data_IF_344370161167
#
_entry.id   IF_344370161167
#
_cell.length_a   1.000
_cell.length_b   1.000
_cell.length_c   1.000
_cell.angle_alpha   90.00
_cell.angle_beta   90.00
_cell.angle_gamma   90.00
#
_symmetry.space_group_name_H-M   'P 1'
#
loop_
_entity.id
_entity.type
_entity.pdbx_description
1 polymer ?
#
# COMPACT_ATOMS: atom_id res chain seq x y z
N UNK A 1 -9.11 8.98 -4.54
CA UNK A 1 -8.65 7.62 -3.88
C UNK A 1 -9.04 6.51 -3.35
N UNK A 2 -9.93 7.23 -1.65
CA UNK A 2 -11.05 6.41 -0.82
C UNK A 2 -11.48 5.67 -1.76
N UNK A 3 -12.17 5.78 -2.78
CA UNK A 3 -13.03 4.51 -3.39
C UNK A 3 -12.29 3.20 -4.16
N UNK A 4 -11.39 3.39 -4.64
CA UNK A 4 -10.36 2.36 -4.69
C UNK A 4 -9.64 1.70 -3.89
N UNK A 5 -9.61 2.42 -2.60
CA UNK A 5 -8.93 1.75 -1.20
C UNK A 5 -10.36 1.19 -0.89
N UNK A 6 -11.19 1.36 -1.05
CA UNK A 6 -12.63 0.77 -0.51
C UNK A 6 -12.73 -0.37 -1.48
N UNK A 7 -12.47 -0.81 -2.81
CA UNK A 7 -12.61 -1.76 -3.35
C UNK A 7 -11.58 -2.87 -3.02
N UNK A 8 -10.50 -2.32 -2.77
CA UNK A 8 -8.93 -3.22 -2.20
C UNK A 8 -9.77 -3.69 -1.18
N UNK A 9 -10.45 -2.55 0.22
CA UNK A 9 -11.03 -3.22 1.40
C UNK A 9 -11.94 -4.44 1.34
N UNK A 10 -12.45 -4.42 0.13
CA UNK A 10 -14.11 -5.27 0.19
C UNK A 10 -13.48 -6.82 -0.23
N UNK A 11 -12.45 -6.17 -1.09
CA UNK A 11 -11.82 -7.65 -1.73
C UNK A 11 -10.87 -8.74 -0.38
N UNK A 12 -10.40 -8.08 0.54
CA UNK A 12 -9.66 -8.80 1.15
C UNK A 12 -10.32 -8.79 2.79
N UNK A 13 -11.35 -8.04 3.00
CA UNK A 13 -12.11 -8.06 4.39
C UNK A 13 -13.36 -8.96 4.23
N UNK A 14 -13.58 -9.78 5.10
CA UNK A 14 -15.24 -10.43 5.05
C UNK A 14 -16.18 -10.16 5.89
N UNK A 15 -15.53 -8.94 6.82
CA UNK A 15 -16.80 -7.67 7.33
C UNK A 15 -16.54 -6.76 8.22
N UNK A 16 -17.06 -5.74 7.69
CA UNK A 16 -17.66 -4.61 8.33
C UNK A 16 -16.00 -3.37 7.65
N UNK A 17 -16.21 -3.19 6.67
CA UNK A 17 -15.50 -2.76 5.77
C UNK A 17 -16.06 -0.92 6.29
N UNK A 18 -15.17 -0.08 7.05
CA UNK A 18 -15.41 1.37 7.39
C UNK A 18 -15.04 2.49 7.24
N UNK A 19 -15.12 3.53 6.96
CA UNK A 19 -14.00 4.80 6.41
C UNK A 19 -14.30 5.72 7.03
N UNK A 20 -13.03 6.16 7.87
CA UNK A 20 -13.09 7.26 8.89
C UNK A 20 -12.54 8.42 8.28
N UNK A 21 -12.78 9.69 8.72
CA UNK A 21 -11.97 11.05 8.57
C UNK A 21 -12.93 11.78 7.61
N UNK A 22 -12.35 13.12 6.75
CA UNK A 22 -10.50 12.90 6.28
C UNK A 22 -10.13 13.69 7.47
N UNK A 23 -8.74 13.64 7.33
CA UNK A 23 -7.86 14.02 8.51
C UNK A 23 -6.64 14.72 7.40
N UNK A 24 -5.98 15.32 8.66
CA UNK A 24 -5.01 16.28 8.08
C UNK A 24 -3.38 15.57 8.44
N UNK A 25 -2.73 15.15 7.61
CA UNK A 25 -1.47 14.85 8.50
C UNK A 25 -0.22 15.74 7.89
N UNK A 26 -0.01 16.29 9.13
CA UNK A 26 1.03 17.57 8.70
C UNK A 26 2.74 16.58 9.03
N UNK A 27 3.23 16.90 8.11
CA UNK A 27 4.83 16.70 7.96
C UNK A 27 5.76 18.04 8.11
N UNK A 28 7.06 17.87 7.97
CA UNK A 28 8.05 18.60 7.96
C UNK A 28 8.10 19.78 6.90
N UNK A 29 7.87 19.41 6.07
CA UNK A 29 7.62 20.27 4.40
C UNK A 29 6.06 20.60 3.92
N UNK A 30 5.70 19.66 4.46
CA UNK A 30 4.06 19.35 3.17
C UNK A 30 2.71 18.92 4.38
N UNK A 31 1.64 18.53 3.95
CA UNK A 31 0.49 18.32 4.42
C UNK A 31 -0.49 17.58 3.87
N UNK A 32 -0.62 16.26 4.25
CA UNK A 32 -1.59 15.49 3.48
C UNK A 32 -2.84 15.43 4.12
N UNK A 33 -4.19 15.37 2.95
CA UNK A 33 -5.63 14.63 3.46
C UNK A 33 -5.08 13.15 3.79
N UNK A 34 -5.87 12.51 4.51
CA UNK A 34 -6.25 11.38 4.27
C UNK A 34 -7.20 10.47 4.92
N UNK A 35 -7.93 9.18 4.42
CA UNK A 35 -9.30 8.74 5.45
C UNK A 35 -8.18 7.67 6.06
N UNK A 36 -9.19 6.91 7.09
CA UNK A 36 -8.82 5.61 7.56
C UNK A 36 -9.55 4.44 6.77
N UNK A 37 -9.08 3.63 6.60
CA UNK A 37 -10.45 2.29 6.74
C UNK A 37 -10.04 0.99 7.00
N UNK A 38 -10.58 0.31 7.76
CA UNK A 38 -10.86 -0.36 8.57
C UNK A 38 -12.25 -1.56 8.01
N UNK A 39 -11.77 -2.86 8.43
CA UNK A 39 -11.97 -4.28 8.10
C UNK A 39 -12.00 -5.39 8.90
N UNK A 40 -12.82 -6.34 9.11
CA UNK A 40 -12.19 -7.93 9.50
C UNK A 40 -11.42 -8.77 8.13
N UNK A 41 -10.52 -9.39 8.47
CA UNK A 41 -10.47 -10.24 7.51
C UNK A 41 -9.68 -11.57 8.36
N UNK A 42 -9.59 -12.47 7.87
CA UNK A 42 -9.13 -13.86 8.24
C UNK A 42 -8.26 -14.16 7.23
N UNK A 43 -7.91 -13.65 6.58
CA UNK A 43 -7.27 -13.84 5.34
C UNK A 43 -5.47 -14.15 6.03
N UNK A 44 -4.84 -15.11 5.32
CA UNK A 44 -3.33 -15.08 5.70
C UNK A 44 -2.65 -13.98 5.20
N UNK A 45 -1.67 -13.12 5.90
CA UNK A 45 -1.03 -12.05 5.42
C UNK A 45 -0.42 -12.17 3.84
N UNK A 46 0.01 -12.96 3.26
CA UNK A 46 0.27 -13.41 2.22
C UNK A 46 -0.84 -12.78 1.21
N UNK A 47 -1.69 -13.39 1.39
CA UNK A 47 -3.46 -13.40 0.58
C UNK A 47 -3.14 -11.92 0.66
N UNK A 48 -3.08 -11.44 1.76
CA UNK A 48 -3.69 -9.73 1.60
C UNK A 48 -2.45 -9.37 1.27
N UNK A 49 -1.62 -9.55 1.51
CA UNK A 49 -0.18 -8.96 0.49
C UNK A 49 -0.88 -8.30 -0.75
N UNK A 50 -1.10 -10.27 -1.38
CA UNK A 50 -0.73 -10.24 -2.90
C UNK A 50 -2.35 -9.84 -3.78
N UNK A 51 -2.91 -9.31 -2.73
CA UNK A 51 -4.66 -8.50 -3.45
C UNK A 51 -4.65 -7.43 -2.87
N UNK A 52 -3.46 -6.64 -2.21
CA UNK A 52 -3.63 -5.16 -2.13
C UNK A 52 -2.38 -4.22 -2.74
N UNK A 53 -1.50 -5.42 -3.77
CA UNK A 53 -0.78 -5.15 -4.39
C UNK A 53 -1.13 -4.46 -5.55
N UNK A 54 -0.82 -3.18 -6.06
CA UNK A 54 -0.20 -2.03 -4.93
C UNK A 54 -1.22 -0.65 -5.19
N UNK A 55 -1.04 0.11 -3.71
CA UNK A 55 -1.74 1.02 -3.29
C UNK A 55 -2.44 2.12 -4.52
N UNK A 56 -3.69 2.34 -4.91
CA UNK A 56 -3.60 3.50 -5.88
C UNK A 56 -3.35 4.73 -5.43
N UNK A 57 -2.74 4.69 -4.87
CA UNK A 57 -2.13 5.96 -4.39
C UNK A 57 -0.72 6.44 -4.80
N UNK A 58 -0.42 5.26 -5.64
CA UNK A 58 1.14 5.21 -6.16
C UNK A 58 0.68 4.65 -7.26
N UNK A 59 -0.46 3.96 -7.45
CA UNK A 59 -0.14 3.52 -9.35
C UNK A 59 -1.37 4.09 -9.89
N UNK A 60 -2.56 4.35 -9.78
CA UNK A 60 -3.87 4.81 -10.01
C UNK A 60 -4.91 3.83 -9.98
N UNK A 61 -5.98 4.30 -11.09
CA UNK A 61 -7.61 3.36 -11.25
C UNK A 61 -7.82 3.33 -12.70
N UNK A 62 -8.21 2.32 -12.85
CA UNK A 62 -8.30 1.25 -12.25
C UNK A 62 -7.24 0.27 -12.61
N UNK A 63 -6.97 -0.12 -11.64
CA UNK A 63 -5.39 -0.89 -11.09
C UNK A 63 -4.80 -1.34 -12.50
N UNK A 64 -5.63 -2.53 -13.20
CA UNK A 64 -4.80 -3.44 -14.04
C UNK A 64 -4.63 -1.87 -15.28
N UNK A 65 -5.80 -1.11 -15.43
CA UNK A 65 -4.92 -0.37 -16.64
C UNK A 65 -4.17 0.88 -16.39
N UNK A 66 -4.22 1.28 -14.79
CA UNK A 66 -2.98 2.17 -13.91
C UNK A 66 -1.65 1.56 -14.68
N UNK A 67 -1.36 0.21 -13.84
CA UNK A 67 -0.07 -0.57 -14.08
C UNK A 67 0.34 -0.38 -15.74
N UNK A 68 -0.89 -0.59 -17.05
CA UNK A 68 -1.04 -0.67 -18.35
C UNK A 68 -0.05 0.68 -18.77
N UNK A 69 -0.69 1.98 -18.02
CA UNK A 69 -0.56 3.02 -18.52
C UNK A 69 1.29 3.61 -17.92
N UNK A 70 0.97 3.13 -16.60
CA UNK A 70 2.73 3.32 -16.15
C UNK A 70 3.65 2.77 -17.04
N UNK A 71 3.24 1.58 -17.59
CA UNK A 71 4.17 0.56 -18.47
C UNK A 71 4.28 1.44 -19.92
N UNK A 72 3.42 1.99 -19.88
CA UNK A 72 3.43 3.10 -21.72
C UNK A 72 4.02 4.08 -21.37
N UNK A 73 4.44 4.92 -19.84
CA UNK A 73 5.07 6.09 -20.11
C UNK A 73 6.06 5.85 -19.52
N UNK A 74 6.70 5.34 -18.56
CA UNK A 74 7.93 5.51 -17.46
C UNK A 74 9.01 4.45 -18.78
N UNK A 75 10.22 4.77 -18.76
CA UNK A 75 11.24 3.98 -19.76
C UNK A 75 12.04 3.29 -18.66
N UNK A 76 11.51 2.88 -17.50
CA UNK A 76 12.88 2.13 -16.72
C UNK A 76 11.31 1.55 -15.57
N UNK A 77 11.97 0.41 -15.25
CA UNK A 77 11.70 -0.79 -13.89
C UNK A 77 11.25 0.16 -12.47
N UNK A 78 10.18 0.10 -11.98
CA UNK A 78 10.03 0.56 -10.72
C UNK A 78 11.01 0.15 -9.49
N UNK A 79 11.80 -0.60 -9.37
CA UNK A 79 12.54 -1.44 -8.53
C UNK A 79 11.72 -1.55 -7.32
N UNK A 80 11.74 -0.86 -6.13
CA UNK A 80 11.05 -0.85 -4.90
C UNK A 80 10.19 0.26 -5.11
N UNK A 81 10.08 1.05 -5.71
CA UNK A 81 9.40 2.74 -5.82
C UNK A 81 7.94 1.76 -5.92
N UNK A 82 6.28 2.46 -4.94
CA UNK A 82 5.39 1.88 -4.48
C UNK A 82 5.29 0.25 -4.44
N UNK A 83 6.01 -0.03 -4.00
CA UNK A 83 6.03 -1.47 -3.43
C UNK A 83 5.52 -1.52 -2.05
N UNK A 84 6.22 -2.40 -1.35
CA UNK A 84 5.85 -2.75 -0.08
C UNK A 84 7.00 -3.28 1.03
N UNK A 85 7.13 -2.57 1.79
CA UNK A 85 7.86 -3.40 3.03
C UNK A 85 7.24 -3.57 4.25
N UNK A 86 7.18 -4.83 4.24
CA UNK A 86 6.45 -5.62 5.34
C UNK A 86 6.83 -6.33 6.88
N UNK A 87 6.89 -5.90 7.33
CA UNK A 87 6.79 -6.49 8.53
C UNK A 87 6.00 -7.91 9.54
N UNK A 88 5.91 -9.29 8.91
CA UNK A 88 5.20 -10.65 9.17
C UNK A 88 5.79 -10.98 10.47
N UNK A 89 4.64 -11.38 11.34
CA UNK A 89 5.18 -11.71 12.54
C UNK A 89 4.05 -12.41 13.44
N UNK A 90 4.00 -12.39 14.52
CA UNK A 90 2.83 -12.85 15.41
C UNK A 90 2.82 -12.13 17.13
N UNK A 91 1.50 -12.17 17.21
CA UNK A 91 1.95 -11.39 18.35
C UNK A 91 1.79 -12.35 20.17
N UNK A 92 1.68 -12.46 21.29
CA UNK A 92 1.73 -12.89 22.43
C UNK A 92 1.04 -14.37 22.52
N UNK A 93 -0.36 -13.89 21.78
CA UNK A 93 -1.15 -14.72 21.53
C UNK A 93 -1.11 -15.73 20.53
N UNK A 94 -0.20 -15.44 19.72
CA UNK A 94 0.28 -16.10 18.39
C UNK A 94 -0.60 -16.03 17.50
N UNK A 95 -1.50 -15.24 17.31
CA UNK A 95 -1.92 -14.51 16.21
C UNK A 95 -1.07 -13.79 15.54
N UNK A 96 -1.92 -14.11 14.13
CA UNK A 96 -0.65 -13.49 12.92
C UNK A 96 -0.89 -12.15 12.99
N UNK A 97 0.60 -11.21 12.75
CA UNK A 97 0.35 -9.75 11.96
C UNK A 97 0.89 -9.47 11.42
N UNK A 98 0.82 -8.46 10.80
CA UNK A 98 1.06 -7.35 9.83
C UNK A 98 1.17 -6.01 9.79
N UNK A 99 2.38 -5.42 9.93
CA UNK A 99 3.11 -4.37 9.56
C UNK A 99 3.41 -3.94 8.68
N UNK A 100 2.86 -2.76 7.66
CA UNK A 100 3.58 -2.57 6.26
C UNK A 100 3.63 -1.06 5.77
N UNK A 101 4.23 -1.01 5.16
CA UNK A 101 4.42 0.74 4.38
C UNK A 101 4.74 0.83 2.81
N UNK A 102 4.60 1.63 2.35
CA UNK A 102 4.38 1.64 0.80
C UNK A 102 5.33 2.45 0.41
N UNK A 103 6.54 2.08 0.05
CA UNK A 103 8.00 2.40 -0.65
C UNK A 103 7.66 3.42 -1.22
N UNK A 104 7.77 4.81 -0.78
CA UNK A 104 7.24 5.91 -1.31
C UNK A 104 8.55 6.83 -0.53
N UNK A 105 9.15 8.06 -0.99
CA UNK A 105 10.01 8.79 0.08
C UNK A 105 11.52 8.23 0.68
N UNK A 106 11.74 7.53 0.17
CA UNK A 106 12.73 5.96 0.28
C UNK A 106 13.64 6.30 -1.10
N UNK A 107 14.94 6.13 -0.45
CA UNK A 107 16.33 6.33 -1.42
C UNK A 107 16.94 4.38 -1.52
N UNK A 108 17.07 3.84 -2.78
CA UNK A 108 17.43 2.58 -3.11
C UNK A 108 18.70 2.92 -2.93
N UNK A 109 19.85 2.06 -2.08
CA UNK A 109 21.31 2.77 -2.38
C UNK A 109 21.82 0.54 -2.97
N UNK A 110 22.50 0.69 -3.79
CA UNK A 110 23.14 0.05 -4.37
C UNK A 110 24.86 -1.04 -3.53
N UNK A 111 25.18 -2.01 -4.10
CA UNK A 111 26.26 -2.41 -3.52
C UNK A 111 27.58 -0.97 -3.45
N UNK A 112 27.48 -0.77 -4.68
CA UNK A 112 28.64 0.01 -5.19
C UNK A 112 27.96 1.78 -4.34
N UNK A 113 26.92 1.89 -3.71
CA UNK A 113 26.94 3.10 -2.96
C UNK A 113 26.24 4.01 -3.87
N UNK A 114 25.18 3.85 -5.14
CA UNK A 114 24.94 4.52 -6.21
C UNK A 114 23.40 4.52 -5.60
N UNK A 115 22.87 5.69 -6.62
CA UNK A 115 21.53 5.65 -5.90
C UNK A 115 21.06 5.43 -7.13
N UNK A 116 20.04 4.65 -7.10
CA UNK A 116 18.70 3.96 -8.52
C UNK A 116 17.89 4.21 -8.31
#
# INVERSE_FOLDING_TARGET
VVDEELKMMTRVCDSDVTVSGPYLKEMARLAHTGYEIRGRSSRDPREILRETMFAPTVTGSPLENACRVIGTYESGGRGYYSGVVALIGRDERRRRTLDSAVVIRTAEIDRAGRLE
#
